data_IF_786535343967
#
_entry.id   IF_786535343967
#
_cell.length_a   1.000
_cell.length_b   1.000
_cell.length_c   1.000
_cell.angle_alpha   90.00
_cell.angle_beta   90.00
_cell.angle_gamma   90.00
#
_symmetry.space_group_name_H-M   'P 1'
#
loop_
_entity.id
_entity.type
_entity.pdbx_description
1 polymer ?
#
# COMPACT_ATOMS: atom_id res chain seq x y z
N UNK A 1 -1.76 13.38 -3.12
CA UNK A 1 -3.22 13.87 -3.14
C UNK A 1 -4.42 12.25 -2.91
N UNK A 2 -3.66 11.42 -3.85
CA UNK A 2 -4.49 10.30 -4.18
C UNK A 2 -4.27 9.76 -2.73
N UNK A 3 -3.11 9.39 -1.95
CA UNK A 3 -3.24 8.64 -0.87
C UNK A 3 -3.77 9.31 0.00
N UNK A 4 -4.10 11.04 0.02
CA UNK A 4 -4.49 11.58 1.19
C UNK A 4 -6.20 11.21 0.79
N UNK A 5 -6.77 11.14 -0.28
CA UNK A 5 -8.02 11.01 -1.06
C UNK A 5 -8.68 9.58 -0.65
N UNK A 6 -7.33 8.91 -0.95
CA UNK A 6 -7.99 7.25 -0.15
C UNK A 6 -8.42 7.22 1.44
N UNK A 7 -7.68 7.99 1.76
CA UNK A 7 -8.07 7.54 3.45
C UNK A 7 -9.51 8.97 3.61
N UNK A 8 -9.50 9.61 3.61
CA UNK A 8 -10.89 10.86 3.04
C UNK A 8 -11.85 9.99 2.90
N UNK A 9 -11.93 9.00 1.99
CA UNK A 9 -12.73 8.26 1.31
C UNK A 9 -13.52 7.39 2.01
N UNK A 10 -12.30 6.48 2.63
CA UNK A 10 -12.78 5.60 3.00
C UNK A 10 -12.53 4.90 4.69
N UNK A 11 -11.37 5.94 5.24
CA UNK A 11 -11.45 5.66 6.27
C UNK A 11 -11.94 6.55 7.24
N UNK A 12 -13.41 7.03 7.16
CA UNK A 12 -14.09 7.78 8.08
C UNK A 12 -14.88 7.40 9.22
N UNK A 13 -14.30 5.97 9.55
CA UNK A 13 -14.82 5.31 11.00
C UNK A 13 -14.22 4.27 11.04
N UNK A 14 -14.18 3.59 12.27
CA UNK A 14 -13.72 2.25 12.89
C UNK A 14 -13.92 1.19 11.42
N UNK A 15 -12.64 0.32 11.55
CA UNK A 15 -12.74 -0.92 10.83
C UNK A 15 -12.09 -2.11 11.54
N UNK A 16 -12.85 -3.05 11.90
CA UNK A 16 -12.96 -4.32 12.32
C UNK A 16 -11.91 -5.00 11.85
N UNK A 17 -11.65 -4.79 10.49
CA UNK A 17 -10.72 -5.75 9.41
C UNK A 17 -10.00 -5.37 9.05
N UNK A 18 -8.53 -5.29 9.09
CA UNK A 18 -7.22 -5.13 8.74
C UNK A 18 -6.57 -5.61 7.53
N UNK A 19 -7.00 -5.84 6.36
CA UNK A 19 -5.68 -6.06 5.46
C UNK A 19 -4.30 -5.63 5.58
N UNK A 20 -3.56 -6.44 6.12
CA UNK A 20 -1.92 -6.24 6.34
C UNK A 20 -1.20 -6.49 5.15
N UNK A 21 -0.31 -5.52 4.48
CA UNK A 21 0.75 -5.87 3.21
C UNK A 21 1.75 -5.56 4.40
N UNK A 22 3.11 -6.15 3.54
CA UNK A 22 4.41 -6.25 3.88
C UNK A 22 4.92 -4.74 3.56
N UNK A 23 4.84 -4.13 2.15
CA UNK A 23 5.51 -2.67 1.64
C UNK A 23 5.16 -2.59 0.26
N UNK A 24 5.25 -1.14 -0.34
CA UNK A 24 5.03 -0.96 -1.70
C UNK A 24 5.68 -1.95 -2.63
N UNK A 25 5.05 -2.05 -3.90
CA UNK A 25 5.43 -2.89 -5.06
C UNK A 25 5.55 -1.81 -5.74
N UNK A 26 6.50 -2.21 -7.01
CA UNK A 26 7.47 -1.03 -7.80
C UNK A 26 6.27 -0.57 -8.53
N UNK A 27 5.07 -1.28 -9.08
CA UNK A 27 4.56 -1.05 -10.13
C UNK A 27 2.81 -1.07 -9.53
N UNK A 28 2.81 -0.79 -8.46
CA UNK A 28 1.47 -0.55 -7.68
C UNK A 28 1.64 0.58 -6.61
N UNK A 29 1.77 0.21 -5.21
CA UNK A 29 1.75 1.36 -4.44
C UNK A 29 2.96 2.13 -4.34
N UNK A 30 4.08 1.89 -5.26
CA UNK A 30 5.07 3.22 -5.55
C UNK A 30 4.44 4.11 -6.20
N UNK A 31 4.00 3.58 -7.51
CA UNK A 31 3.27 5.27 -8.31
C UNK A 31 2.26 5.56 -8.26
N UNK A 32 1.11 5.05 -6.94
CA UNK A 32 0.12 5.61 -6.73
C UNK A 32 -0.17 6.34 -5.34
N UNK A 33 0.18 5.65 -4.51
CA UNK A 33 0.80 5.87 -2.91
C UNK A 33 -0.87 4.68 -2.24
N UNK A 34 -1.65 4.18 -2.95
CA UNK A 34 -2.31 2.90 -2.18
C UNK A 34 -1.88 1.14 -1.81
N UNK A 35 -2.40 1.19 -1.20
CA UNK A 35 -1.45 0.03 -0.52
C UNK A 35 -2.11 -1.50 -1.81
N UNK A 36 -1.27 -2.00 -2.23
CA UNK A 36 -1.77 -3.11 -3.29
C UNK A 36 -2.03 -2.68 -4.74
N UNK A 37 -2.10 -1.16 -4.64
CA UNK A 37 -2.43 -0.21 -5.78
C UNK A 37 -1.97 -0.13 -7.59
N UNK A 38 -3.16 -1.62 -7.94
CA UNK A 38 -2.66 -1.65 -9.29
C UNK A 38 -3.60 -0.38 -10.09
N UNK A 39 -2.96 0.19 -10.69
CA UNK A 39 -3.05 1.45 -11.62
C UNK A 39 -4.68 1.44 -11.85
N UNK A 40 -5.42 0.52 -12.67
CA UNK A 40 -6.67 0.45 -13.52
C UNK A 40 -7.55 0.18 -12.14
N UNK A 41 -6.88 -0.56 -11.04
CA UNK A 41 -8.33 -0.93 -9.88
C UNK A 41 -8.20 0.58 -9.10
N UNK A 42 -7.00 1.23 -8.87
CA UNK A 42 -7.01 2.39 -7.89
C UNK A 42 -8.22 3.59 -9.39
N UNK A 43 -7.96 3.52 -10.37
CA UNK A 43 -8.79 4.32 -10.89
C UNK A 43 -10.55 4.30 -11.30
N UNK A 44 -10.20 2.87 -11.23
CA UNK A 44 -11.73 2.24 -11.98
C UNK A 44 -12.85 1.49 -11.07
N UNK A 45 -12.03 0.79 -9.91
CA UNK A 45 -12.61 0.63 -8.45
C UNK A 45 -12.38 1.41 -7.57
N UNK A 46 -11.71 1.85 -7.15
CA UNK A 46 -11.41 2.49 -5.88
C UNK A 46 -12.02 4.32 -6.61
N UNK A 47 -12.35 4.72 -7.76
CA UNK A 47 -12.34 5.78 -8.22
C UNK A 47 -11.70 6.92 -7.50
N UNK A 48 -10.59 6.41 -7.67
CA UNK A 48 -9.24 7.67 -6.86
C UNK A 48 -8.13 8.30 -8.51
N UNK A 49 -8.13 9.62 -7.73
CA UNK A 49 -7.82 10.21 -9.59
C UNK A 49 -6.56 11.39 -8.44
N UNK A 50 -5.79 11.33 -9.47
CA UNK A 50 -5.12 12.35 -8.74
C UNK A 50 -3.32 12.86 -9.43
N UNK A 51 -2.43 13.12 -9.52
CA UNK A 51 -1.37 13.28 -10.25
C UNK A 51 -0.24 13.12 -8.89
N UNK A 52 0.85 12.19 -9.46
CA UNK A 52 1.51 11.96 -8.64
C UNK A 52 3.22 12.83 -8.75
N UNK A 53 3.91 13.23 -8.73
CA UNK A 53 5.59 14.42 -8.11
C UNK A 53 6.51 12.89 -8.74
N UNK A 54 7.13 13.04 -9.76
CA UNK A 54 8.45 12.05 -9.58
C UNK A 54 9.25 12.75 -8.98
N UNK A 55 9.87 12.03 -7.73
CA UNK A 55 11.15 12.65 -7.20
C UNK A 55 12.61 12.84 -8.43
N UNK A 56 13.30 13.87 -7.45
CA UNK A 56 14.42 14.41 -8.19
C UNK A 56 15.21 13.47 -8.45
N UNK A 57 15.37 12.06 -7.96
CA UNK A 57 16.11 10.59 -8.20
C UNK A 57 15.07 9.80 -7.70
N UNK A 58 15.22 9.02 -8.94
CA UNK A 58 14.53 7.33 -9.42
C UNK A 58 15.45 6.60 -9.77
N UNK A 59 15.36 5.23 -9.97
CA UNK A 59 16.19 4.50 -11.00
C UNK A 59 15.37 3.98 -12.64
N UNK A 60 16.52 3.87 -13.25
CA UNK A 60 15.90 4.52 -14.50
C UNK A 60 14.69 3.46 -15.04
N UNK A 61 14.83 1.23 -14.57
CA UNK A 61 14.24 0.82 -14.66
C UNK A 61 12.77 0.92 -13.83
N UNK A 62 12.81 2.08 -12.95
CA UNK A 62 11.67 2.19 -12.32
C UNK A 62 11.19 3.27 -12.28
N UNK A 63 10.59 4.24 -13.32
CA UNK A 63 10.14 5.73 -13.19
C UNK A 63 8.64 5.55 -12.56
N UNK A 64 8.84 6.83 -12.26
CA UNK A 64 7.09 7.28 -11.23
C UNK A 64 6.24 7.97 -12.39
N UNK A 65 5.43 6.84 -13.45
CA UNK A 65 4.46 7.87 -13.98
C UNK A 65 2.80 7.73 -13.47
N UNK A 66 2.84 7.67 -12.12
CA UNK A 66 1.54 8.10 -11.46
C UNK A 66 0.80 6.65 -11.96
N UNK A 67 -0.78 7.33 -11.97
CA UNK A 67 -1.83 6.61 -12.38
C UNK A 67 -1.82 6.09 -13.85
N UNK A 68 -0.93 6.85 -14.74
CA UNK A 68 -0.82 6.70 -16.18
C UNK A 68 0.64 5.48 -16.04
N UNK A 69 0.97 4.66 -15.31
CA UNK A 69 1.56 3.60 -15.05
C UNK A 69 0.83 2.50 -15.84
N UNK A 70 1.16 2.33 -17.01
CA UNK A 70 0.34 1.10 -18.23
C UNK A 70 1.07 -0.34 -17.17
N UNK A 71 2.16 -0.60 -16.58
CA UNK A 71 2.26 -1.60 -15.89
C UNK A 71 1.36 -2.65 -14.67
N UNK A 72 0.92 -3.65 -15.09
CA UNK A 72 0.11 -3.81 -14.23
C UNK A 72 0.65 -4.64 -13.06
N UNK A 73 0.34 -4.31 -11.27
CA UNK A 73 0.93 -5.12 -10.00
C UNK A 73 0.03 -6.13 -10.37
N UNK A 74 0.70 -7.46 -10.57
CA UNK A 74 -0.36 -8.65 -10.79
C UNK A 74 -0.92 -9.09 -9.06
N UNK A 75 0.10 -8.07 -7.97
CA UNK A 75 -0.40 -8.47 -6.87
C UNK A 75 -1.42 -7.69 -6.40
N UNK A 76 -1.50 -7.06 -6.71
CA UNK A 76 -2.65 -5.40 -6.46
C UNK A 76 -3.73 -5.78 -7.74
N UNK A 77 -3.70 -6.05 -8.64
CA UNK A 77 -4.71 -6.28 -9.22
C UNK A 77 -5.43 -7.93 -9.01
N UNK A 78 -4.96 -9.09 -8.22
CA UNK A 78 -5.75 -10.12 -7.48
C UNK A 78 -6.50 -9.30 -6.22
N UNK A 79 -5.50 -8.75 -5.55
CA UNK A 79 -6.45 -8.01 -4.39
C UNK A 79 -7.79 -7.27 -4.41
N UNK A 80 -7.53 -6.35 -5.01
CA UNK A 80 -8.64 -5.22 -5.87
C UNK A 80 -9.64 -6.13 -6.57
N UNK A 81 -9.30 -6.81 -6.76
CA UNK A 81 -10.32 -8.02 -7.63
C UNK A 81 -11.23 -8.87 -6.85
N UNK A 82 -10.81 -9.53 -5.59
CA UNK A 82 -11.46 -10.13 -4.49
C UNK A 82 -11.97 -9.17 -3.61
N UNK A 83 -11.31 -8.00 -3.74
CA UNK A 83 -12.20 -7.11 -2.48
C UNK A 83 -13.43 -6.48 -3.39
N UNK A 84 -13.17 -6.22 -5.33
CA UNK A 84 -14.82 -6.28 -5.78
C UNK A 84 -15.20 -7.03 -5.53
N UNK A 85 -14.94 -8.12 -5.63
CA UNK A 85 -16.20 -9.22 -5.88
C UNK A 85 -16.89 -9.97 -4.21
N UNK A 86 -16.42 -9.49 -3.37
CA UNK A 86 -16.15 -9.42 -2.29
C UNK A 86 -17.83 -8.36 -1.49
N UNK A 87 -17.50 -7.36 -2.63
CA UNK A 87 -18.68 -6.42 -2.10
C UNK A 87 -19.53 -5.57 -3.37
N UNK A 88 -19.58 -6.95 -4.38
CA UNK A 88 -20.31 -6.84 -5.33
C UNK A 88 -20.25 -5.38 -6.33
N UNK A 89 -18.86 -5.22 -6.67
CA UNK A 89 -18.37 -4.32 -7.31
C UNK A 89 -18.87 -2.96 -6.53
N UNK A 90 -18.80 -2.82 -5.20
CA UNK A 90 -19.11 -1.52 -4.50
C UNK A 90 -17.39 -1.29 -3.27
N UNK A 91 -16.62 -0.27 -3.72
CA UNK A 91 -15.43 -0.60 -2.82
C UNK A 91 -16.39 0.05 -1.27
N UNK A 92 -17.41 1.11 -1.58
CA UNK A 92 -18.11 1.57 -0.10
C UNK A 92 -18.35 0.00 0.75
N UNK A 93 -18.94 -1.00 0.22
CA UNK A 93 -19.27 -2.02 0.98
C UNK A 93 -18.38 -2.68 1.63
N UNK A 94 -17.09 -2.80 0.13
CA UNK A 94 -15.55 -3.28 1.27
C UNK A 94 -14.91 -2.84 2.51
N UNK A 95 -14.90 -1.47 2.42
CA UNK A 95 -14.79 -0.24 3.37
C UNK A 95 -15.55 -0.37 4.52
N UNK A 96 -16.86 -0.54 4.29
CA UNK A 96 -17.36 -0.67 5.51
C UNK A 96 -16.97 -0.93 6.47
N UNK A 97 -16.23 -2.25 7.17
CA UNK A 97 -15.86 -2.86 8.24
C UNK A 97 -14.39 -3.02 7.81
N UNK A 98 -14.00 -3.14 7.01
CA UNK A 98 -12.41 -3.33 6.50
C UNK A 98 -11.68 -2.28 6.02
N UNK A 99 -10.16 -2.32 6.08
CA UNK A 99 -9.42 -1.40 5.78
C UNK A 99 -7.78 -2.11 5.21
N UNK A 100 -7.22 -1.47 4.53
CA UNK A 100 -6.04 -1.93 3.85
C UNK A 100 -4.83 -0.97 4.17
N UNK A 101 -3.96 -1.48 4.47
CA UNK A 101 -2.61 -1.00 5.53
C UNK A 101 -1.53 -1.74 4.82
N UNK A 102 -0.14 -0.99 4.39
CA UNK A 102 1.28 -1.60 4.55
C UNK A 102 2.16 -1.03 5.88
N UNK A 103 2.57 -2.60 6.41
CA UNK A 103 3.35 -2.20 7.54
C UNK A 103 4.55 -1.13 7.30
N UNK A 104 5.18 -1.54 6.30
CA UNK A 104 6.51 -0.84 5.80
C UNK A 104 6.35 -0.15 5.00
N UNK A 105 6.30 1.45 5.31
CA UNK A 105 5.69 2.60 4.03
C UNK A 105 6.89 2.81 2.89
N UNK A 106 7.41 2.11 2.86
CA UNK A 106 8.81 2.64 1.44
C UNK A 106 8.85 1.43 0.90
N UNK A 107 8.88 1.80 -0.97
CA UNK A 107 9.39 0.28 -1.88
C UNK A 107 11.46 0.85 -1.92
N UNK A 108 11.84 -0.31 -1.61
CA UNK A 108 13.31 0.46 -1.45
C UNK A 108 13.48 -0.96 -2.57
N UNK A 109 14.80 -0.10 -3.37
CA UNK A 109 14.88 -1.05 -4.61
C UNK A 109 16.44 -1.45 -4.42
N UNK A 110 16.80 -2.08 -5.42
CA UNK A 110 18.50 -2.89 -5.67
C UNK A 110 18.50 -1.98 -6.32
N UNK A 111 20.02 -2.05 -7.18
CA UNK A 111 20.24 -1.57 -8.37
C UNK A 111 20.46 -1.94 -9.36
N UNK A 112 19.57 -3.29 -9.68
CA UNK A 112 18.44 -3.78 -10.81
C UNK A 112 17.49 -3.18 -10.46
N UNK A 113 16.55 -2.37 -9.59
CA UNK A 113 15.33 -1.90 -9.43
C UNK A 113 14.92 -3.52 -8.84
N UNK A 114 15.06 -4.13 -8.22
CA UNK A 114 14.34 -4.85 -7.95
C UNK A 114 13.51 -4.65 -6.49
N UNK A 115 12.53 -4.91 -6.02
CA UNK A 115 11.86 -4.73 -4.80
C UNK A 115 12.90 -5.47 -3.40
N UNK A 116 12.89 -4.80 -2.58
CA UNK A 116 13.82 -5.30 -1.53
C UNK A 116 13.13 -5.11 -0.14
N UNK A 117 12.24 -5.89 0.61
CA UNK A 117 11.89 -5.98 1.63
C UNK A 117 12.48 -6.01 2.50
N UNK A 118 11.55 -5.45 4.20
CA UNK A 118 11.97 -5.41 5.51
C UNK A 118 12.96 -6.17 5.71
N UNK A 119 12.41 -7.61 5.26
CA UNK A 119 13.19 -8.77 5.81
C UNK A 119 14.90 -9.03 5.10
N UNK A 120 14.96 -8.47 3.89
CA UNK A 120 15.95 -8.89 2.68
C UNK A 120 16.66 -7.62 3.22
N UNK A 121 16.61 -6.48 3.69
CA UNK A 121 17.81 -5.35 4.37
C UNK A 121 18.99 -6.58 5.03
N UNK A 122 20.07 -5.91 4.14
CA UNK A 122 21.52 -6.70 4.58
C UNK A 122 22.62 -5.68 4.71
N UNK A 123 23.18 -5.70 5.64
CA UNK A 123 24.58 -4.71 5.34
C UNK A 123 24.17 -3.42 6.23
N UNK A 124 23.39 -3.40 6.83
CA UNK A 124 22.72 -2.19 7.82
C UNK A 124 23.82 -1.94 9.00
N UNK A 125 23.89 -0.82 9.56
CA UNK A 125 24.26 -0.64 10.77
C UNK A 125 23.52 -1.43 12.05
N UNK A 126 24.35 -1.64 12.72
CA UNK A 126 23.93 -2.49 13.82
C UNK A 126 22.75 -1.67 14.79
N UNK A 127 21.99 -2.12 14.99
CA UNK A 127 20.39 -1.61 15.49
C UNK A 127 19.81 -0.98 14.36
N UNK A 128 19.88 -0.97 13.34
CA UNK A 128 18.74 -0.07 12.64
C UNK A 128 18.12 -0.89 11.68
N UNK A 129 17.85 -1.99 11.64
CA UNK A 129 17.05 -3.13 11.27
C UNK A 129 15.84 -2.71 12.57
N UNK A 130 16.38 -3.32 13.52
CA UNK A 130 15.62 -3.03 14.78
C UNK A 130 15.24 -1.71 15.04
N UNK A 131 15.60 -0.86 15.06
CA UNK A 131 14.91 0.61 14.75
C UNK A 131 13.99 0.71 14.01
N UNK A 132 13.85 0.59 12.54
CA UNK A 132 13.25 0.23 11.50
C UNK A 132 11.84 -0.35 11.76
N UNK A 133 11.62 -1.96 12.36
CA UNK A 133 10.68 -2.60 13.33
C UNK A 133 10.19 -1.92 14.25
N UNK A 134 10.89 -1.69 15.26
CA UNK A 134 10.24 -0.72 16.18
C UNK A 134 9.61 0.41 16.00
N UNK A 135 9.94 1.28 14.71
CA UNK A 135 9.18 2.34 14.59
C UNK A 135 7.59 2.22 13.82
N UNK A 136 7.94 0.68 12.64
CA UNK A 136 6.23 0.41 12.06
C UNK A 136 5.48 -0.06 12.99
N UNK A 137 6.17 -1.19 13.92
CA UNK A 137 5.02 -1.34 15.39
C UNK A 137 4.98 -0.61 15.85
N UNK A 138 5.37 0.63 16.23
CA UNK A 138 4.40 1.79 17.45
C UNK A 138 3.99 2.53 15.98
N UNK A 139 3.62 2.78 14.99
CA UNK A 139 2.78 3.48 13.91
C UNK A 139 1.35 1.90 13.64
N UNK A 140 1.83 0.82 13.90
CA UNK A 140 0.77 -0.12 13.63
C UNK A 140 -0.08 0.04 14.39
N UNK A 141 0.45 -0.29 15.78
CA UNK A 141 -0.14 -0.31 16.60
C UNK A 141 -1.23 0.93 16.85
N UNK A 142 -0.67 2.22 16.63
CA UNK A 142 -1.37 3.35 16.45
C UNK A 142 -2.48 3.70 15.60
N UNK A 143 -2.10 2.96 14.60
CA UNK A 143 -3.43 2.46 13.60
C UNK A 143 -4.07 1.52 13.80
N UNK A 144 -4.12 0.04 14.46
CA UNK A 144 -4.88 -0.44 14.92
C UNK A 144 -5.98 0.25 16.13
N UNK A 145 -5.39 0.92 16.96
CA UNK A 145 -6.25 1.24 18.16
C UNK A 145 -7.41 2.42 17.48
N UNK A 146 -6.77 3.30 16.86
CA UNK A 146 -7.18 4.35 15.83
C UNK A 146 -8.61 3.74 15.53
N UNK A 147 -8.11 2.70 14.71
CA UNK A 147 -9.31 2.17 13.90
C UNK A 147 -10.49 1.10 14.60
N UNK A 148 -9.65 0.69 15.79
CA UNK A 148 -10.18 -0.25 16.93
C UNK A 148 -10.14 -1.70 15.77
N UNK A 149 -9.51 -2.45 15.44
CA UNK A 149 -9.12 -3.41 14.86
C UNK A 149 -9.03 -4.43 15.67
N UNK A 150 -10.21 -5.96 15.11
CA UNK A 150 -10.54 -6.67 15.94
C UNK A 150 -9.95 -7.80 15.27
N UNK A 151 -9.44 -7.46 14.01
CA UNK A 151 -8.74 -9.01 13.46
C UNK A 151 -7.92 -8.46 11.65
N UNK A 152 -7.07 -8.93 11.96
CA UNK A 152 -6.24 -8.16 11.03
C UNK A 152 -5.34 -9.91 10.34
N UNK A 153 -6.30 -9.89 8.70
CA UNK A 153 -5.78 -10.42 7.96
C UNK A 153 -4.25 -9.99 7.22
N UNK A 154 -3.18 -10.33 7.63
CA UNK A 154 -1.88 -10.74 6.99
C UNK A 154 -1.55 -11.22 5.38
N UNK A 155 -1.35 -10.68 4.29
CA UNK A 155 -1.28 -10.80 3.08
C UNK A 155 0.36 -10.88 2.76
N UNK A 156 0.73 -12.30 2.95
CA UNK A 156 2.01 -12.70 3.01
C UNK A 156 2.01 -13.94 1.78
#
# INVERSE_FOLDING_TARGET
EIHRDFLEKYCRSTKKILFLGMNPGPWGMMQNGIPFGESSSVRDFLSLVGSVRTPDSFHPSRPILGLSCTRSEVSGKRFWGLASLLSAGDPQLFFEHSFVYNYFPFCLLDEKGKNVTPPELKGLEVGVKEYIEQTCDASLIDVLKLLQVEVIIAIG
#
